data_IF_473788370885
#
_entry.id   IF_473788370885
#
_cell.length_a   1.000
_cell.length_b   1.000
_cell.length_c   1.000
_cell.angle_alpha   90.00
_cell.angle_beta   90.00
_cell.angle_gamma   90.00
#
_symmetry.space_group_name_H-M   'P 1'
#
loop_
_entity.id
_entity.type
_entity.pdbx_description
1 polymer ?
#
# COMPACT_ATOMS: atom_id res chain seq x y z
N UNK A 1 0.02 -1.70 20.92
CA UNK A 1 -0.01 -2.79 19.15
C UNK A 1 1.14 -3.78 19.88
N UNK A 2 0.81 -5.08 19.72
CA UNK A 2 1.54 -5.94 19.53
C UNK A 2 3.47 -5.85 18.89
N UNK A 3 4.14 -5.82 20.10
CA UNK A 3 5.62 -5.64 19.60
C UNK A 3 5.79 -6.31 18.35
N UNK A 4 5.83 -7.98 18.33
CA UNK A 4 6.05 -9.00 17.45
C UNK A 4 5.77 -8.74 16.43
N UNK A 5 4.02 -8.47 16.11
CA UNK A 5 3.66 -7.79 15.31
C UNK A 5 4.34 -6.54 14.07
N UNK A 6 4.80 -5.64 14.51
CA UNK A 6 5.25 -4.37 14.36
C UNK A 6 6.84 -4.77 13.85
N UNK A 7 7.50 -5.40 15.03
CA UNK A 7 8.65 -5.95 14.16
C UNK A 7 8.70 -6.72 12.93
N UNK A 8 7.84 -7.66 12.70
CA UNK A 8 7.53 -9.04 11.35
C UNK A 8 7.03 -7.85 10.44
N UNK A 9 6.23 -7.02 10.50
CA UNK A 9 6.16 -6.46 9.18
C UNK A 9 7.24 -5.01 9.05
N UNK A 10 7.88 -4.84 9.64
CA UNK A 10 8.94 -3.96 9.75
C UNK A 10 10.48 -5.15 9.12
N UNK A 11 10.70 -6.36 9.57
CA UNK A 11 11.32 -7.10 8.83
C UNK A 11 11.45 -7.72 7.23
N UNK A 12 9.80 -7.90 6.95
CA UNK A 12 9.44 -7.73 5.71
C UNK A 12 9.32 -6.68 4.80
N UNK A 13 9.37 -5.59 4.86
CA UNK A 13 9.11 -4.10 4.02
C UNK A 13 10.72 -4.41 4.08
N UNK A 14 11.75 -4.31 5.11
CA UNK A 14 13.52 -4.05 4.75
C UNK A 14 13.73 -5.31 3.75
N UNK A 15 12.97 -6.61 3.98
CA UNK A 15 13.48 -7.48 2.99
C UNK A 15 13.42 -6.94 1.63
N UNK A 16 11.97 -6.69 1.47
CA UNK A 16 11.75 -6.12 -0.39
C UNK A 16 11.91 -4.69 -0.28
N UNK A 17 12.22 -4.07 0.08
CA UNK A 17 12.76 -2.64 0.11
C UNK A 17 14.36 -2.84 -0.52
N UNK A 18 15.15 -3.21 0.52
CA UNK A 18 16.30 -3.88 -0.09
C UNK A 18 16.55 -4.91 -1.30
N UNK A 19 15.84 -5.91 -1.50
CA UNK A 19 15.48 -6.24 -2.84
C UNK A 19 15.39 -5.54 -4.02
N UNK A 20 14.28 -4.71 -4.16
CA UNK A 20 14.24 -3.35 -4.69
C UNK A 20 14.99 -2.50 -5.18
N UNK A 21 16.10 -1.91 -4.22
CA UNK A 21 17.12 -1.25 -4.26
C UNK A 21 17.97 -2.12 -4.68
N UNK A 22 18.70 -3.10 -4.67
CA UNK A 22 20.07 -3.76 -4.95
C UNK A 22 19.39 -4.45 -6.43
N UNK A 23 18.17 -4.70 -7.04
CA UNK A 23 18.22 -5.64 -8.41
C UNK A 23 16.89 -5.16 -8.79
N UNK A 24 16.04 -4.08 -8.20
CA UNK A 24 14.91 -3.54 -9.13
C UNK A 24 13.85 -4.89 -9.21
N UNK A 25 13.34 -5.29 -8.03
CA UNK A 25 12.32 -6.50 -7.89
C UNK A 25 11.23 -5.67 -7.49
N UNK A 26 10.22 -5.84 -8.34
CA UNK A 26 9.22 -4.84 -7.54
C UNK A 26 8.04 -6.00 -7.08
N UNK A 27 8.03 -7.10 -7.59
CA UNK A 27 6.97 -8.12 -7.07
C UNK A 27 6.90 -7.77 -5.81
N UNK A 28 8.15 -7.80 -4.56
CA UNK A 28 7.89 -8.11 -3.24
C UNK A 28 6.82 -7.15 -3.12
N UNK A 29 6.73 -6.16 -3.31
CA UNK A 29 5.89 -5.03 -3.21
C UNK A 29 4.22 -5.24 -3.65
N UNK A 30 3.80 -6.05 -4.43
CA UNK A 30 2.91 -6.69 -4.84
C UNK A 30 2.53 -7.89 -3.47
N UNK A 31 3.43 -8.78 -3.10
CA UNK A 31 3.27 -9.59 -2.18
C UNK A 31 2.75 -9.03 -0.77
N UNK A 32 3.85 -8.03 -0.52
CA UNK A 32 3.84 -6.88 0.46
C UNK A 32 2.35 -6.70 1.38
N UNK A 33 2.20 -5.54 0.23
CA UNK A 33 0.95 -4.57 0.41
C UNK A 33 0.14 -5.64 0.22
N UNK A 34 -0.42 -6.36 -0.16
CA UNK A 34 -1.99 -7.56 -0.71
C UNK A 34 -1.64 -8.82 0.52
N UNK A 35 -0.47 -8.77 1.40
CA UNK A 35 -0.30 -10.07 2.55
C UNK A 35 0.11 -11.41 1.93
N UNK A 36 0.82 -11.57 0.45
CA UNK A 36 0.11 -12.70 -0.39
C UNK A 36 1.44 -13.21 0.13
N UNK A 37 1.40 -14.89 0.04
CA UNK A 37 2.56 -15.99 0.84
C UNK A 37 2.87 -15.80 2.11
N UNK A 38 4.15 -15.56 2.00
CA UNK A 38 4.84 -15.52 3.60
C UNK A 38 4.84 -13.82 4.14
N UNK A 39 4.83 -13.15 3.36
CA UNK A 39 4.23 -11.37 3.62
C UNK A 39 2.59 -11.13 4.60
N UNK A 40 1.98 -12.53 4.47
CA UNK A 40 0.42 -11.86 5.22
C UNK A 40 1.19 -11.63 6.85
N UNK A 41 0.62 -10.50 6.96
CA UNK A 41 0.81 -9.99 8.66
C UNK A 41 -0.40 -10.10 9.04
N UNK A 42 -0.27 -10.78 10.81
CA UNK A 42 -1.95 -11.12 10.75
C UNK A 42 -1.47 -11.04 12.49
N UNK A 43 -2.43 -10.12 13.19
CA UNK A 43 -2.67 -10.27 14.66
C UNK A 43 -2.87 -11.92 15.30
N UNK A 44 -3.65 -12.10 14.44
CA UNK A 44 -4.57 -13.90 15.05
C UNK A 44 -4.77 -13.93 13.53
N UNK A 45 -4.90 -15.67 13.46
CA UNK A 45 -5.39 -16.71 12.36
C UNK A 45 -6.53 -16.01 11.68
N UNK A 46 -6.88 -15.80 10.47
CA UNK A 46 -7.99 -14.95 9.85
C UNK A 46 -8.08 -13.31 10.16
N UNK A 47 -7.41 -12.27 10.91
CA UNK A 47 -7.65 -11.12 11.40
C UNK A 47 -7.20 -10.09 10.12
N UNK A 48 -6.83 -10.96 9.37
CA UNK A 48 -6.63 -10.49 7.88
C UNK A 48 -5.31 -9.65 7.87
N UNK A 49 -5.41 -9.18 6.71
CA UNK A 49 -3.19 -8.61 6.30
C UNK A 49 -3.46 -6.81 7.15
N UNK A 50 -2.50 -7.02 8.24
CA UNK A 50 -2.31 -5.79 8.64
C UNK A 50 -1.92 -4.71 8.09
N UNK A 51 -2.24 -3.70 7.21
CA UNK A 51 -1.56 -2.89 6.64
C UNK A 51 -1.45 -1.40 7.25
N UNK A 52 -1.66 -1.54 8.61
CA UNK A 52 -1.19 -0.38 9.24
C UNK A 52 0.30 -0.70 9.98
N UNK A 53 0.11 -1.98 10.41
CA UNK A 53 2.01 -2.59 10.43
C UNK A 53 2.28 -2.32 9.46
N UNK A 54 2.42 -3.16 8.48
CA UNK A 54 3.30 -2.96 7.16
C UNK A 54 3.55 -0.95 6.93
N UNK A 55 2.61 -0.11 6.81
CA UNK A 55 2.91 1.50 6.81
C UNK A 55 3.67 1.55 7.54
N UNK A 56 3.57 1.18 9.07
CA UNK A 56 4.92 1.46 9.97
C UNK A 56 6.02 1.19 9.76
N UNK A 57 6.13 -0.14 9.33
CA UNK A 57 7.51 -0.90 9.02
C UNK A 57 7.89 0.27 7.83
N UNK A 58 7.12 0.78 6.67
CA UNK A 58 7.83 1.37 5.44
C UNK A 58 8.29 2.89 5.94
N UNK A 59 7.44 3.78 7.37
CA UNK A 59 7.82 4.47 7.43
C UNK A 59 9.35 4.40 8.23
N UNK A 60 9.33 3.73 9.00
CA UNK A 60 10.42 3.16 10.01
C UNK A 60 11.25 3.03 9.00
N UNK A 61 11.41 2.00 7.91
CA UNK A 61 12.47 1.99 7.10
C UNK A 61 12.84 3.33 6.32
N UNK A 62 12.11 3.80 5.76
CA UNK A 62 12.28 5.38 5.23
C UNK A 62 13.35 5.87 6.44
N UNK A 63 13.21 6.23 7.36
CA UNK A 63 13.71 6.76 8.68
C UNK A 63 15.20 6.66 8.58
N UNK A 64 15.23 5.31 8.84
CA UNK A 64 16.29 4.82 9.03
C UNK A 64 17.41 4.44 7.89
N UNK A 65 16.70 4.81 7.29
CA UNK A 65 17.43 4.45 5.38
C UNK A 65 18.14 5.94 4.83
N UNK A 66 17.64 6.96 5.40
CA UNK A 66 17.93 8.21 4.80
C UNK A 66 18.16 8.15 3.63
N UNK A 67 17.17 7.74 2.75
CA UNK A 67 16.95 8.10 1.34
C UNK A 67 16.57 9.12 0.69
N UNK A 68 17.25 9.71 -0.24
CA UNK A 68 16.71 11.04 0.03
C UNK A 68 16.07 11.32 -1.43
N UNK A 69 15.80 9.69 -2.15
CA UNK A 69 14.58 9.15 -2.97
C UNK A 69 13.30 8.05 -2.62
N UNK A 70 13.24 8.31 -1.11
CA UNK A 70 12.20 7.71 -0.39
C UNK A 70 10.84 7.46 -0.98
N UNK A 71 10.38 8.69 -1.07
CA UNK A 71 9.26 8.48 -1.70
C UNK A 71 8.93 8.01 -2.87
N UNK A 72 9.96 8.84 -3.95
CA UNK A 72 9.30 8.22 -5.74
C UNK A 72 9.50 6.65 -5.53
N UNK A 73 10.35 5.90 -4.22
CA UNK A 73 10.63 4.58 -4.36
C UNK A 73 8.84 4.16 -3.97
N UNK A 74 8.47 5.06 -2.85
CA UNK A 74 7.47 4.58 -2.51
C UNK A 74 6.08 4.55 -3.45
N UNK A 75 6.06 5.97 -4.10
CA UNK A 75 5.33 5.84 -5.10
C UNK A 75 5.09 4.78 -6.21
N UNK A 76 6.16 4.97 -7.04
CA UNK A 76 6.33 3.64 -8.15
C UNK A 76 6.34 2.04 -6.98
N UNK A 77 6.49 2.08 -5.93
CA UNK A 77 6.29 0.40 -5.31
C UNK A 77 4.46 0.34 -5.87
N UNK A 78 3.73 1.78 -5.34
CA UNK A 78 2.17 1.88 -5.09
C UNK A 78 1.48 1.44 -6.57
N UNK A 79 2.62 2.06 -7.72
CA UNK A 79 2.01 2.03 -9.27
C UNK A 79 2.08 1.02 -9.49
N UNK A 80 3.26 -0.12 -9.16
CA UNK A 80 3.57 -1.34 -9.77
C UNK A 80 2.47 -2.55 -9.02
N UNK A 81 2.10 -1.95 -7.62
CA UNK A 81 1.10 -2.86 -6.97
C UNK A 81 -0.44 -2.77 -7.85
N UNK A 82 -0.59 -1.91 -7.80
CA UNK A 82 -1.93 -1.52 -9.16
C UNK A 82 -1.82 -1.99 -9.99
N UNK A 83 -0.65 -1.94 -11.05
CA UNK A 83 -0.36 -2.80 -12.13
C UNK A 83 -0.56 -4.61 -12.22
N UNK A 84 -0.21 -5.28 -11.36
CA UNK A 84 -0.52 -6.25 -10.28
C UNK A 84 -1.70 -6.45 -10.21
N UNK A 85 -2.23 -5.69 -10.06
CA UNK A 85 -3.81 -6.29 -9.04
C UNK A 85 -4.74 -6.73 -10.54
N UNK A 86 -5.50 -7.55 -9.84
CA UNK A 86 -6.84 -8.52 -10.85
C UNK A 86 -7.97 -8.81 -10.17
N UNK A 87 -7.93 -8.54 -8.85
CA UNK A 87 -8.92 -8.93 -7.70
C UNK A 87 -9.07 -7.92 -7.23
N UNK A 88 -11.26 -7.66 -7.18
CA UNK A 88 -11.63 -7.11 -6.46
C UNK A 88 -11.22 -6.76 -4.86
N UNK A 89 -10.84 -7.83 -4.63
CA UNK A 89 -10.27 -7.72 -3.25
C UNK A 89 -8.88 -7.08 -3.06
N UNK A 90 -7.65 -7.00 -3.97
CA UNK A 90 -6.72 -6.37 -3.93
C UNK A 90 -7.12 -4.86 -4.02
N UNK A 91 -8.29 -4.45 -4.61
CA UNK A 91 -8.52 -3.42 -5.12
C UNK A 91 -9.07 -2.65 -3.60
N UNK A 92 -9.69 -3.26 -3.06
CA UNK A 92 -10.31 -2.93 -1.06
C UNK A 92 -9.54 -2.54 -0.17
N UNK A 93 -8.41 -3.74 -0.61
CA UNK A 93 -7.24 -3.25 0.57
C UNK A 93 -6.30 -2.70 0.27
N UNK A 94 -6.02 -2.03 -1.17
CA UNK A 94 -5.36 -0.89 -1.69
C UNK A 94 -6.09 0.18 -1.30
N UNK A 95 -7.47 0.32 -0.98
CA UNK A 95 -8.07 1.64 -1.12
C UNK A 95 -7.87 1.98 0.32
N UNK A 96 -7.79 0.73 1.00
CA UNK A 96 -7.76 0.44 2.73
C UNK A 96 -6.20 1.07 2.99
N UNK A 97 -5.12 0.89 2.32
CA UNK A 97 -3.97 1.75 2.62
C UNK A 97 -3.84 3.13 1.88
N UNK A 98 -4.39 3.48 1.24
CA UNK A 98 -4.22 4.66 0.79
C UNK A 98 -5.17 5.82 1.74
N UNK A 99 -6.07 5.19 2.13
CA UNK A 99 -6.98 6.28 2.99
C UNK A 99 -6.05 6.25 4.15
N UNK A 100 -5.59 5.16 4.68
CA UNK A 100 -4.59 5.15 5.96
C UNK A 100 -3.40 5.99 5.50
N UNK A 101 -2.56 5.80 4.77
CA UNK A 101 -1.53 6.79 4.53
C UNK A 101 -2.25 8.37 4.31
N UNK A 102 -3.40 8.72 3.72
CA UNK A 102 -3.40 10.00 3.79
C UNK A 102 -3.66 10.32 5.43
N UNK A 103 -4.11 9.43 6.13
CA UNK A 103 -4.58 9.52 7.04
C UNK A 103 -3.24 9.86 8.12
N UNK A 104 -2.70 9.40 7.97
CA UNK A 104 -0.83 9.17 8.65
C UNK A 104 -0.18 10.60 7.85
N UNK A 105 -0.22 10.91 6.96
CA UNK A 105 0.53 11.95 5.77
C UNK A 105 0.31 13.18 7.00
N UNK A 106 -1.73 13.45 7.38
CA UNK A 106 -2.19 14.72 7.93
C UNK A 106 -1.78 14.83 9.40
N UNK A 107 -1.78 13.55 10.05
CA UNK A 107 -1.24 13.50 11.42
C UNK A 107 0.18 14.29 11.52
N UNK A 108 1.07 13.54 10.51
CA UNK A 108 2.61 14.02 10.59
C UNK A 108 3.06 12.73 10.37
N UNK A 109 2.20 11.83 10.99
CA UNK A 109 2.72 10.50 11.07
C UNK A 109 3.88 9.85 9.56
N UNK A 110 3.62 9.76 8.44
CA UNK A 110 4.36 9.53 7.53
C UNK A 110 5.11 10.37 7.88
N UNK A 111 6.57 9.92 6.52
CA UNK A 111 7.65 10.54 6.66
C UNK A 111 7.60 11.37 5.13
N UNK A 112 6.73 11.12 4.38
CA UNK A 112 6.73 11.47 3.30
C UNK A 112 5.33 12.10 2.81
N UNK A 113 4.89 12.81 1.55
CA UNK A 113 3.45 13.21 0.80
C UNK A 113 3.91 12.95 -0.55
N UNK A 114 2.49 11.89 -0.36
CA UNK A 114 2.71 10.91 -1.92
C UNK A 114 0.76 12.03 -3.09
N UNK A 115 1.26 11.95 -4.45
CA UNK A 115 0.40 12.13 -5.08
C UNK A 115 -0.61 11.55 -4.93
N UNK A 116 -1.92 11.33 -4.07
CA UNK A 116 -2.47 10.35 -3.96
C UNK A 116 -4.05 10.25 -5.36
N UNK A 117 -4.41 11.80 -5.85
CA UNK A 117 -4.85 12.32 -6.65
C UNK A 117 -4.35 11.20 -8.41
N UNK A 118 -3.10 11.42 -8.51
CA UNK A 118 -2.66 10.23 -9.23
C UNK A 118 -2.48 9.02 -9.21
N UNK A 119 -2.23 8.68 -7.69
CA UNK A 119 -2.37 7.12 -7.50
C UNK A 119 -3.82 6.54 -7.32
N UNK A 120 -4.68 7.40 -7.36
CA UNK A 120 -6.14 6.79 -6.91
C UNK A 120 -6.75 6.99 -8.69
N UNK A 121 -5.88 7.85 -9.48
CA UNK A 121 -6.37 8.19 -10.92
C UNK A 121 -5.72 6.55 -11.90
N UNK A 122 -4.54 6.20 -11.53
CA UNK A 122 -3.95 5.08 -11.76
C UNK A 122 -4.76 3.80 -11.49
N UNK A 123 -5.66 3.38 -10.44
CA UNK A 123 -6.10 3.01 -10.10
C UNK A 123 -7.50 2.28 -10.61
N UNK A 124 -8.12 3.72 -10.95
CA UNK A 124 -9.51 3.49 -11.70
C UNK A 124 -9.05 3.36 -12.71
N UNK A 125 -7.86 4.07 -13.60
CA UNK A 125 -7.64 3.30 -15.43
C UNK A 125 -7.47 1.40 -14.95
N UNK A 126 -7.00 1.29 -14.20
CA UNK A 126 -6.67 -0.32 -13.92
C UNK A 126 -7.95 -1.09 -13.98
N UNK A 127 -9.04 -0.23 -13.23
CA UNK A 127 -10.04 -1.17 -12.85
C UNK A 127 -10.95 -1.67 -13.98
N UNK A 128 -10.67 -0.32 -15.03
CA UNK A 128 -11.46 -0.62 -16.23
C UNK A 128 -10.66 -1.00 -17.39
N UNK A 129 -9.65 -1.40 -17.14
CA UNK A 129 -8.60 -2.25 -18.21
C UNK A 129 -9.00 -3.81 -18.16
N UNK A 130 -9.02 -3.98 -16.54
CA UNK A 130 -9.17 -5.55 -16.33
C UNK A 130 -10.57 -5.70 -16.16
N UNK A 131 -11.24 -6.42 -16.97
CA UNK A 131 -12.77 -7.16 -16.87
C UNK A 131 -13.56 -7.87 -15.51
N UNK A 132 -12.19 -8.83 -15.01
CA UNK A 132 -12.68 -8.80 -13.64
C UNK A 132 -13.25 -7.98 -12.35
N UNK A 133 -12.26 -6.62 -12.64
CA UNK A 133 -12.16 -5.16 -11.81
C UNK A 133 -13.71 -4.43 -12.82
N UNK A 134 -13.51 -4.34 -13.68
CA UNK A 134 -15.00 -3.46 -14.65
C UNK A 134 -15.67 -3.83 -13.97
N UNK A 135 -16.06 -5.04 -13.95
CA UNK A 135 -17.51 -6.04 -13.78
C UNK A 135 -17.96 -6.12 -13.01
N UNK A 136 -17.01 -5.83 -11.31
CA UNK A 136 -17.00 -6.01 -10.34
C UNK A 136 -18.17 -4.24 -9.57
N UNK A 137 -19.21 -4.11 -9.01
CA UNK A 137 -19.90 -3.05 -8.30
C UNK A 137 -18.87 -2.64 -6.88
N UNK A 138 -18.66 -3.55 -6.86
CA UNK A 138 -17.50 -2.80 -5.30
C UNK A 138 -16.86 -1.92 -5.50
N UNK A 139 -15.99 -2.33 -6.94
CA UNK A 139 -14.37 -1.83 -7.07
C UNK A 139 -15.04 -0.48 -7.02
N UNK A 140 -15.38 0.02 -8.15
CA UNK A 140 -16.04 1.32 -8.51
C UNK A 140 -16.29 1.79 -7.25
N UNK A 141 -17.35 1.15 -6.37
CA UNK A 141 -17.76 1.80 -5.27
C UNK A 141 -16.72 2.30 -3.70
N UNK A 142 -15.66 1.59 -4.38
CA UNK A 142 -14.49 1.90 -3.37
C UNK A 142 -13.58 2.54 -3.69
N UNK A 143 -13.49 2.47 -4.90
CA UNK A 143 -12.76 3.92 -5.29
C UNK A 143 -13.30 5.06 -5.65
N UNK A 144 -14.91 5.66 -5.64
CA UNK A 144 -15.33 6.22 -5.23
C UNK A 144 -15.28 7.43 -3.81
N UNK A 145 -15.54 5.99 -3.13
CA UNK A 145 -15.26 5.98 -1.48
C UNK A 145 -14.10 6.84 -0.87
N UNK A 146 -12.82 6.10 -1.56
CA UNK A 146 -11.46 6.71 -1.35
C UNK A 146 -11.48 7.83 -1.85
N UNK A 147 -11.86 8.53 -3.20
CA UNK A 147 -12.10 9.87 -3.79
C UNK A 147 -11.95 10.51 -2.90
N UNK A 148 -14.16 10.47 -2.24
CA UNK A 148 -14.52 11.35 -1.29
C UNK A 148 -13.58 11.63 0.25
N UNK A 149 -13.32 10.73 0.37
CA UNK A 149 -12.33 10.64 1.70
C UNK A 149 -11.00 11.50 1.27
N UNK A 150 -10.48 11.24 0.64
CA UNK A 150 -9.34 11.86 0.25
C UNK A 150 -9.34 13.22 -0.01
N UNK A 151 -10.69 13.55 -0.66
CA UNK A 151 -11.17 14.89 -1.22
C UNK A 151 -11.66 16.04 0.14
N UNK A 152 -12.02 15.27 0.98
CA UNK A 152 -12.55 16.28 2.12
C UNK A 152 -11.36 16.38 3.35
N UNK A 153 -10.34 15.87 2.86
CA UNK A 153 -9.02 16.01 3.95
C UNK A 153 -8.16 16.71 3.47
N UNK A 154 -8.02 17.56 2.47
CA UNK A 154 -7.15 18.36 1.96
C UNK A 154 -7.77 19.64 1.69
#
# INVERSE_FOLDING_TARGET
MNMDLQKLAYDYVKIIFNKYISDGNYMGFYLLYYGKAIYKVEAFPGAGHNYYAILDGVYRYARETRTDNFQDIFERSLSFTIDSTFYPNDVSLFCNYLVTEINNEISGKSPFSIDVDRVLDHLKKRAEEYELLRNDPSVKREIIRTQEIVTKKR
#
